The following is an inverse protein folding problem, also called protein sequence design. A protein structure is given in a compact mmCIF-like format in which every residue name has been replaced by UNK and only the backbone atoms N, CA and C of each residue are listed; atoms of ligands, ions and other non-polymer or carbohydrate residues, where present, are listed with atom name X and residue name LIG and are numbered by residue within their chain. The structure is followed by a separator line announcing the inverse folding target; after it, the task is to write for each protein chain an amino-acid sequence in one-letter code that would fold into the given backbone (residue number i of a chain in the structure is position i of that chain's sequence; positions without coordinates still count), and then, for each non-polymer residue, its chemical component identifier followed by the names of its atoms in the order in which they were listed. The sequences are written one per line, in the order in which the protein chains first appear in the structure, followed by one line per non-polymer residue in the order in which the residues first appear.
data_IF_314933667063
#
_entry.id   IF_314933667063
#
_cell.length_a   1.000
_cell.length_b   1.000
_cell.length_c   1.000
_cell.angle_alpha   90.00
_cell.angle_beta   90.00
_cell.angle_gamma   90.00
#
_symmetry.space_group_name_H-M   'P 1'
#
loop_
_entity.id
_entity.type
_entity.pdbx_description
1 polymer ?
#
# COMPACT_ATOMS: atom_id res chain seq x y z
N UNK A 1 2.95 -17.81 22.30
CA UNK A 1 4.04 -17.79 21.62
C UNK A 1 3.69 -17.24 19.90
N UNK A 2 2.88 -16.01 19.97
CA UNK A 2 2.56 -15.37 19.21
C UNK A 2 3.66 -14.45 18.98
N UNK A 3 4.39 -13.99 19.75
CA UNK A 3 5.09 -12.84 20.31
C UNK A 3 6.82 -13.23 19.38
N UNK A 4 6.62 -14.63 19.23
CA UNK A 4 7.64 -15.01 18.78
C UNK A 4 7.79 -14.63 17.02
N UNK A 5 6.56 -14.63 16.59
CA UNK A 5 5.58 -14.70 15.68
C UNK A 5 6.34 -12.86 14.60
N UNK A 6 6.23 -12.16 15.47
CA UNK A 6 6.39 -10.31 15.31
C UNK A 6 8.01 -10.13 15.31
N UNK A 7 8.98 -10.80 16.38
CA UNK A 7 10.39 -10.51 16.30
C UNK A 7 10.97 -11.22 14.76
N UNK A 8 10.36 -12.56 14.04
CA UNK A 8 11.17 -12.79 13.29
C UNK A 8 10.39 -12.02 11.91
N UNK A 9 9.21 -10.80 11.69
CA UNK A 9 9.27 -10.14 10.64
C UNK A 9 10.59 -8.76 11.09
N UNK A 10 11.05 -8.61 11.92
CA UNK A 10 12.30 -7.11 11.83
C UNK A 10 13.04 -7.83 11.31
N UNK A 11 13.32 -9.14 10.65
CA UNK A 11 15.10 -9.80 10.19
C UNK A 11 14.81 -10.66 8.72
N UNK A 12 13.41 -10.62 8.21
CA UNK A 12 13.65 -11.28 6.80
C UNK A 12 14.21 -10.33 6.15
N UNK A 13 15.28 -10.38 5.53
CA UNK A 13 15.30 -9.74 3.57
C UNK A 13 14.41 -10.66 3.36
N UNK A 14 13.15 -9.89 2.41
CA UNK A 14 12.77 -10.20 1.75
C UNK A 14 13.13 -10.82 0.28
N UNK A 15 12.92 -12.14 0.08
CA UNK A 15 13.58 -13.14 -0.41
C UNK A 15 13.25 -12.74 -1.78
N UNK A 16 14.03 -11.97 -2.72
CA UNK A 16 13.83 -11.54 -4.33
C UNK A 16 13.60 -12.34 -4.72
N UNK A 17 12.13 -12.29 -5.18
CA UNK A 17 11.70 -12.61 -6.34
C UNK A 17 12.09 -12.50 -7.54
N UNK A 18 12.80 -12.51 -8.14
CA UNK A 18 14.26 -12.03 -9.18
C UNK A 18 13.51 -11.43 -10.04
N UNK A 19 14.43 -10.59 -10.46
CA UNK A 19 14.29 -9.59 -11.37
C UNK A 19 13.32 -9.80 -12.46
N UNK A 20 12.03 -8.90 -12.21
CA UNK A 20 10.57 -8.30 -12.81
C UNK A 20 11.11 -8.25 -13.88
N UNK A 21 10.70 -8.65 -15.37
CA UNK A 21 10.86 -8.48 -16.50
C UNK A 21 9.28 -8.02 -16.73
N UNK A 22 8.80 -6.88 -17.90
CA UNK A 22 7.62 -7.06 -17.66
C UNK A 22 7.18 -7.98 -18.92
N UNK A 23 6.41 -8.35 -19.19
CA UNK A 23 5.82 -9.06 -20.13
C UNK A 23 5.40 -8.46 -21.10
N UNK A 24 5.62 -8.58 -22.35
CA UNK A 24 5.19 -7.86 -23.86
C UNK A 24 3.62 -7.99 -23.98
N UNK A 25 3.08 -6.82 -23.89
CA UNK A 25 1.68 -6.41 -23.94
C UNK A 25 1.18 -7.05 -24.74
N UNK A 26 0.15 -7.87 -24.83
CA UNK A 26 -0.32 -8.98 -25.83
C UNK A 26 -1.59 -7.96 -26.71
N UNK A 27 -1.23 -8.44 -28.19
CA UNK A 27 -1.74 -7.45 -28.99
C UNK A 27 -3.73 -7.82 -28.88
N UNK A 28 -4.46 -7.35 -28.57
CA UNK A 28 -5.98 -7.32 -28.64
C UNK A 28 -6.36 -6.77 -29.67
N UNK A 29 -6.69 -8.18 -30.68
CA UNK A 29 -7.45 -7.51 -31.98
C UNK A 29 -8.83 -6.82 -31.66
N UNK A 30 -9.37 -6.10 -32.62
CA UNK A 30 -10.36 -5.26 -31.59
C UNK A 30 -11.68 -5.86 -32.40
N UNK A 31 -12.80 -6.44 -31.93
CA UNK A 31 -14.33 -6.55 -31.71
C UNK A 31 -15.31 -5.77 -31.94
N UNK A 32 -15.89 -5.40 -32.78
CA UNK A 32 -16.76 -4.07 -33.42
C UNK A 32 -17.84 -4.02 -32.43
N UNK A 33 -17.35 -2.45 -32.06
CA UNK A 33 -18.36 -1.85 -31.34
C UNK A 33 -17.50 -0.17 -31.25
N UNK A 34 -17.45 0.96 -31.10
CA UNK A 34 -16.70 2.35 -30.85
C UNK A 34 -16.41 2.51 -29.83
N UNK A 35 -15.43 1.64 -29.14
CA UNK A 35 -15.21 1.94 -27.46
C UNK A 35 -14.69 3.27 -27.16
N UNK A 36 -15.28 4.01 -26.53
CA UNK A 36 -14.38 5.13 -26.43
C UNK A 36 -12.76 5.15 -25.73
N UNK A 37 -11.76 6.33 -26.20
CA UNK A 37 -10.57 5.84 -25.63
C UNK A 37 -10.30 5.81 -24.35
N UNK A 38 -11.33 6.57 -23.29
CA UNK A 38 -11.56 6.44 -21.98
C UNK A 38 -12.20 5.09 -21.87
N UNK A 39 -12.98 3.92 -22.49
CA UNK A 39 -12.98 3.18 -22.00
C UNK A 39 -11.97 2.02 -22.30
N UNK A 40 -11.08 2.21 -23.59
CA UNK A 40 -10.15 1.55 -23.68
C UNK A 40 -8.83 1.46 -22.77
N UNK A 41 -8.70 2.72 -22.34
CA UNK A 41 -8.09 3.07 -21.09
C UNK A 41 -8.30 2.10 -20.02
N UNK A 42 -9.28 2.03 -19.94
CA UNK A 42 -10.04 1.39 -18.12
C UNK A 42 -9.75 -0.24 -18.63
N UNK A 43 -10.34 -0.64 -19.67
CA UNK A 43 -9.99 -2.13 -19.84
C UNK A 43 -8.54 -2.53 -19.75
N UNK A 44 -7.51 -1.92 -20.05
CA UNK A 44 -6.22 -2.17 -20.25
C UNK A 44 -5.69 -2.16 -18.94
N UNK A 45 -6.08 -1.04 -18.22
CA UNK A 45 -5.76 -0.92 -16.63
C UNK A 45 -6.25 -2.50 -15.94
N UNK A 46 -7.85 -2.68 -16.16
CA UNK A 46 -8.19 -3.76 -15.84
C UNK A 46 -7.22 -5.21 -15.67
N UNK A 47 -7.11 -5.66 -17.03
CA UNK A 47 -6.14 -6.38 -17.74
C UNK A 47 -4.92 -6.37 -17.08
N UNK A 48 -4.49 -5.54 -16.91
CA UNK A 48 -3.11 -5.30 -16.02
C UNK A 48 -3.09 -5.38 -14.47
N UNK A 49 -3.95 -5.30 -14.04
CA UNK A 49 -4.40 -5.62 -12.59
C UNK A 49 -4.63 -6.94 -12.57
N UNK A 50 -5.25 -7.20 -13.26
CA UNK A 50 -5.51 -8.92 -13.01
C UNK A 50 -4.94 -9.54 -13.38
N UNK A 51 -3.71 -9.37 -14.26
CA UNK A 51 -2.92 -10.45 -15.15
C UNK A 51 -1.38 -10.30 -13.50
N UNK A 52 -1.14 -9.22 -12.80
CA UNK A 52 -0.11 -8.53 -12.30
C UNK A 52 -0.74 -9.19 -10.65
N UNK A 53 -1.56 -8.86 -10.39
CA UNK A 53 -2.15 -9.79 -9.00
C UNK A 53 -2.37 -11.30 -9.35
N UNK A 54 -2.90 -11.74 -10.31
CA UNK A 54 -2.55 -13.51 -10.73
C UNK A 54 -1.30 -13.84 -10.22
N UNK A 55 -0.16 -12.80 -10.78
CA UNK A 55 1.23 -13.44 -10.32
C UNK A 55 1.64 -13.46 -8.91
N UNK A 56 1.23 -12.33 -8.39
CA UNK A 56 1.37 -11.88 -6.74
C UNK A 56 0.23 -13.41 -5.97
N UNK A 57 -0.31 -13.35 -6.33
CA UNK A 57 -1.45 -14.14 -5.80
C UNK A 57 -0.69 -15.80 -5.69
N UNK A 58 0.01 -16.45 -6.43
CA UNK A 58 0.52 -17.64 -6.84
C UNK A 58 1.11 -17.80 -5.79
N UNK A 59 2.24 -16.70 -5.41
CA UNK A 59 3.25 -16.29 -4.54
C UNK A 59 2.73 -16.86 -3.18
N UNK A 60 1.30 -16.81 -2.90
CA UNK A 60 0.57 -16.61 -1.62
C UNK A 60 -0.20 -17.49 -1.43
N UNK A 61 -1.36 -17.69 -2.32
CA UNK A 61 -2.30 -18.32 -2.43
C UNK A 61 -2.32 -19.78 -1.10
N UNK A 62 -1.39 -20.19 -1.13
CA UNK A 62 -1.30 -21.59 -0.36
C UNK A 62 -1.33 -21.06 1.27
N UNK A 63 -1.57 -19.47 1.58
CA UNK A 63 -1.22 -19.25 2.90
C UNK A 63 -3.21 -18.90 2.85
N UNK A 64 -3.76 -18.80 2.17
CA UNK A 64 -5.13 -17.97 2.06
C UNK A 64 -5.68 -19.83 2.50
N UNK A 65 -7.32 -19.07 3.15
CA UNK A 65 -7.65 -20.31 4.16
C UNK A 65 -9.13 -20.49 3.54
N UNK A 66 -9.59 -19.03 3.35
CA UNK A 66 -10.55 -19.03 3.20
C UNK A 66 -11.27 -18.39 1.73
N UNK A 67 -10.62 -18.09 0.88
CA UNK A 67 -10.81 -17.44 -0.66
C UNK A 67 -10.02 -18.86 -1.62
N UNK A 68 -10.44 -18.98 -2.64
CA UNK A 68 -9.89 -19.66 -3.35
C UNK A 68 -8.89 -18.76 -4.28
N UNK A 69 -7.56 -19.16 -5.01
CA UNK A 69 -6.75 -18.73 -5.96
C UNK A 69 -7.45 -17.28 -6.75
N UNK A 70 -8.75 -18.08 -7.68
CA UNK A 70 -9.27 -17.35 -8.38
C UNK A 70 -10.15 -16.00 -7.44
N UNK A 71 -10.77 -16.49 -6.24
CA UNK A 71 -11.74 -15.25 -5.60
C UNK A 71 -10.78 -14.60 -5.22
N UNK A 72 -9.66 -14.80 -4.94
CA UNK A 72 -8.70 -13.63 -4.02
C UNK A 72 -7.99 -13.01 -5.30
N UNK A 73 -7.86 -13.14 -6.74
CA UNK A 73 -7.46 -12.42 -7.84
C UNK A 73 -8.48 -11.64 -8.26
N UNK A 74 -9.60 -11.76 -7.99
CA UNK A 74 -11.36 -11.30 -8.33
C UNK A 74 -11.26 -10.24 -7.51
N UNK A 75 -11.41 -10.53 -6.12
CA UNK A 75 -11.65 -9.27 -5.09
C UNK A 75 -9.95 -8.09 -5.39
N UNK A 76 -9.15 -8.76 -5.39
CA UNK A 76 -7.47 -8.06 -5.33
C UNK A 76 -8.17 -6.71 -6.48
N UNK A 77 -8.30 -7.37 -7.38
CA UNK A 77 -8.36 -7.09 -8.72
C UNK A 77 -9.47 -5.57 -8.55
N UNK A 78 -10.84 -5.94 -7.82
CA UNK A 78 -11.58 -5.47 -8.13
C UNK A 78 -11.19 -4.33 -7.05
N UNK A 79 -10.45 -4.34 -5.53
CA UNK A 79 -10.31 -3.28 -5.28
C UNK A 79 -9.26 -2.67 -5.68
N UNK A 80 -8.03 -2.67 -6.64
CA UNK A 80 -7.43 -1.90 -7.18
C UNK A 80 -8.29 -1.30 -8.40
N UNK A 81 -8.84 -2.09 -9.13
CA UNK A 81 -9.66 -1.46 -10.64
C UNK A 81 -10.73 -0.09 -10.25
N UNK A 82 -11.25 -0.50 -8.55
CA UNK A 82 -12.12 1.03 -8.32
C UNK A 82 -11.20 1.59 -8.04
N UNK A 83 -10.14 1.55 -7.28
CA UNK A 83 -9.34 3.08 -6.83
C UNK A 83 -8.77 3.62 -8.38
N UNK A 84 -8.03 2.86 -9.48
CA UNK A 84 -8.07 3.55 -10.62
C UNK A 84 -8.83 4.18 -11.30
N UNK A 85 -10.94 3.73 -11.08
CA UNK A 85 -11.57 4.51 -12.30
C UNK A 85 -11.92 5.59 -11.28
N UNK A 86 -11.48 5.66 -10.41
CA UNK A 86 -11.65 7.38 -9.80
C UNK A 86 -11.35 8.29 -10.56
N UNK A 87 -12.39 9.21 -11.16
CA UNK A 87 -12.07 10.18 -12.25
C UNK A 87 -11.38 11.10 -11.98
N UNK A 88 -11.20 11.86 -10.41
CA UNK A 88 -10.25 12.92 -9.85
C UNK A 88 -8.83 12.42 -10.61
N UNK A 89 -8.21 11.18 -10.24
CA UNK A 89 -7.04 10.63 -10.84
C UNK A 89 -6.44 11.17 -12.43
N UNK A 90 -7.66 11.55 -13.37
CA UNK A 90 -6.99 12.24 -14.54
C UNK A 90 -6.59 12.95 -14.66
N UNK A 91 -7.51 14.21 -13.48
CA UNK A 91 -6.98 15.64 -13.52
C UNK A 91 -5.63 16.02 -12.53
N UNK A 92 -5.21 15.53 -11.86
CA UNK A 92 -3.84 15.25 -10.97
C UNK A 92 -2.66 15.26 -12.16
N UNK A 93 -1.90 16.26 -10.78
CA UNK A 93 -0.65 16.01 -11.16
C UNK A 93 0.23 14.36 -11.16
N UNK A 94 1.05 14.10 -11.83
CA UNK A 94 1.44 12.72 -11.86
C UNK A 94 2.32 11.80 -10.78
N UNK A 95 2.71 13.08 -9.45
CA UNK A 95 2.84 12.51 -8.52
C UNK A 95 1.91 12.08 -7.94
N UNK A 96 0.57 13.09 -7.57
CA UNK A 96 -0.75 12.93 -6.63
C UNK A 96 -1.22 11.35 -7.51
N UNK A 97 -1.08 11.26 -8.72
CA UNK A 97 -1.79 10.29 -9.49
C UNK A 97 -1.01 8.62 -8.58
N UNK A 98 0.16 8.68 -8.89
CA UNK A 98 1.00 7.35 -8.43
C UNK A 98 0.15 7.35 -6.60
N UNK A 99 0.30 8.47 -5.27
CA UNK A 99 -0.13 8.41 -4.61
C UNK A 99 -1.67 7.97 -4.02
N UNK A 100 -2.13 8.62 -4.81
CA UNK A 100 -3.63 8.63 -4.93
C UNK A 100 -4.37 6.76 -4.85
N UNK A 101 -3.71 6.57 -6.26
CA UNK A 101 -4.02 5.10 -6.72
C UNK A 101 -3.62 4.34 -5.23
N UNK A 102 -2.57 4.48 -4.90
CA UNK A 102 -1.92 3.61 -3.72
C UNK A 102 -3.31 3.34 -2.42
N UNK A 103 -3.09 4.84 -1.81
CA UNK A 103 -3.86 5.19 -0.76
C UNK A 103 -5.30 4.63 -1.28
N UNK A 104 -5.98 4.36 -1.79
CA UNK A 104 -7.14 4.46 -2.36
C UNK A 104 -7.72 2.48 -2.19
N UNK A 105 -6.45 2.35 -2.98
CA UNK A 105 -6.51 0.80 -2.97
C UNK A 105 -6.40 -0.13 -1.63
N UNK A 106 -4.82 0.81 -1.15
CA UNK A 106 -4.55 0.07 0.19
C UNK A 106 -5.54 0.33 0.91
N UNK A 107 -6.12 1.85 1.03
CA UNK A 107 -7.81 1.63 2.22
C UNK A 107 -8.77 0.53 2.09
N UNK A 108 -8.77 -0.04 0.76
CA UNK A 108 -10.09 -0.96 0.98
C UNK A 108 -9.44 -2.30 1.24
N UNK A 109 -8.32 -2.65 0.46
CA UNK A 109 -7.71 -3.75 0.91
C UNK A 109 -6.81 -4.10 2.24
N UNK A 110 -6.00 -3.07 2.96
CA UNK A 110 -6.14 -3.03 4.18
C UNK A 110 -7.00 -3.41 4.72
N UNK A 111 -8.80 -2.66 4.86
CA UNK A 111 -9.70 -2.80 5.70
C UNK A 111 -10.31 -4.57 5.48
N UNK A 112 -9.97 -5.09 4.05
CA UNK A 112 -10.28 -6.29 3.43
C UNK A 112 -9.73 -7.25 4.18
N UNK A 113 -8.30 -7.24 3.82
CA UNK A 113 -7.06 -8.22 4.31
C UNK A 113 -6.23 -8.16 4.96
N UNK A 114 -6.09 -6.93 5.94
CA UNK A 114 -4.77 -7.08 6.80
C UNK A 114 -4.44 -7.77 7.91
N UNK A 115 -5.72 -8.66 8.43
CA UNK A 115 -5.83 -9.87 9.37
C UNK A 115 -5.03 -11.10 8.38
N UNK A 116 -5.13 -10.98 7.04
CA UNK A 116 -4.95 -12.53 6.24
C UNK A 116 -3.03 -12.64 6.12
N UNK A 117 -2.76 -13.91 6.35
CA UNK A 117 -1.47 -14.58 6.89
C UNK A 117 -0.61 -13.99 6.02
N UNK A 118 -0.77 -13.86 4.64
CA UNK A 118 -0.07 -13.18 3.23
C UNK A 118 -0.43 -11.82 3.11
N UNK A 119 -1.61 -11.00 4.02
CA UNK A 119 -1.25 -9.62 4.02
C UNK A 119 -0.09 -8.97 3.17
N UNK A 120 1.17 -8.92 3.90
CA UNK A 120 2.11 -8.43 4.33
C UNK A 120 3.20 -9.29 3.31
N UNK A 121 3.44 -10.69 2.72
CA UNK A 121 3.82 -11.57 2.08
C UNK A 121 3.75 -11.18 0.54
N UNK A 122 2.56 -10.79 -0.37
CA UNK A 122 1.97 -10.34 -1.33
C UNK A 122 2.19 -9.16 -1.82
N UNK A 123 3.22 -8.97 -2.81
CA UNK A 123 3.53 -7.81 -3.12
C UNK A 123 2.89 -7.60 -4.32
N UNK A 124 1.65 -6.27 -4.07
CA UNK A 124 1.27 -5.61 -4.92
C UNK A 124 1.66 -4.65 -5.89
N UNK A 125 2.74 -4.05 -5.40
CA UNK A 125 3.54 -2.59 -6.25
C UNK A 125 3.59 -3.22 -7.16
N UNK A 126 4.48 -3.79 -8.38
CA UNK A 126 4.20 -4.34 -9.74
C UNK A 126 2.75 -3.85 -10.09
N UNK A 127 1.83 -4.22 -9.49
CA UNK A 127 0.38 -3.93 -10.11
C UNK A 127 -0.30 -2.65 -10.38
N UNK A 128 0.43 -1.69 -9.11
CA UNK A 128 0.29 -0.63 -8.85
C UNK A 128 1.06 0.22 -10.00
N UNK A 129 2.35 0.02 -10.24
CA UNK A 129 2.73 0.84 -11.04
C UNK A 129 2.47 0.63 -11.91
N UNK A 130 1.89 -0.41 -12.55
CA UNK A 130 1.79 -0.40 -14.38
C UNK A 130 0.17 0.34 -14.43
N UNK A 131 -0.66 0.35 -13.55
CA UNK A 131 -2.18 0.94 -13.54
C UNK A 131 -1.72 2.28 -13.37
N UNK A 132 -0.98 2.69 -12.49
CA UNK A 132 -0.43 4.29 -12.62
C UNK A 132 0.32 4.92 -13.99
N UNK A 133 1.22 3.78 -14.36
CA UNK A 133 2.10 4.40 -15.38
C UNK A 133 0.58 4.54 -16.98
N UNK A 134 -0.10 3.17 -16.98
CA UNK A 134 -1.28 3.18 -18.09
C UNK A 134 -2.21 4.89 -17.40
N UNK A 135 -2.42 5.11 -17.06
CA UNK A 135 -3.23 6.15 -16.35
C UNK A 135 -2.30 7.05 -16.40
N UNK A 136 -1.20 7.31 -16.47
CA UNK A 136 -0.45 8.80 -16.62
C UNK A 136 -0.58 9.20 -17.84
N UNK A 137 -0.09 8.17 -18.74
CA UNK A 137 0.20 8.07 -20.45
C UNK A 137 -1.29 8.22 -20.94
N UNK A 138 -2.43 7.63 -20.35
CA UNK A 138 -4.01 7.97 -20.90
C UNK A 138 -4.07 9.64 -20.97
N UNK A 139 -3.67 10.15 -19.89
CA UNK A 139 -3.97 11.75 -19.35
C UNK A 139 -2.46 12.32 -20.44
N UNK A 140 -1.92 11.91 -20.65
CA UNK A 140 -1.29 12.95 -21.25
C UNK A 140 0.30 12.77 -20.92
N UNK A 141 0.49 12.36 -19.80
CA UNK A 141 2.21 12.62 -19.23
C UNK A 141 3.26 11.40 -20.07
N UNK A 142 3.40 12.12 -21.04
CA UNK A 142 4.23 11.08 -22.04
C UNK A 142 5.42 11.35 -22.22
N UNK A 143 6.11 11.78 -21.38
CA UNK A 143 7.22 12.52 -20.48
C UNK A 143 8.04 12.07 -19.98
N UNK A 144 6.90 11.48 -18.94
CA UNK A 144 7.36 11.07 -17.94
C UNK A 144 8.60 9.56 -17.80
N UNK A 145 9.23 9.16 -16.22
CA UNK A 145 10.04 8.35 -16.31
C UNK A 145 9.81 7.40 -15.56
N UNK A 146 9.22 6.01 -16.51
CA UNK A 146 8.94 5.00 -15.40
C UNK A 146 9.58 4.60 -14.56
N UNK A 147 10.95 4.51 -14.71
CA UNK A 147 11.06 5.00 -12.89
C UNK A 147 11.27 5.59 -11.61
N UNK A 148 10.75 6.62 -12.50
CA UNK A 148 10.06 7.75 -11.52
C UNK A 148 9.07 7.42 -10.71
N UNK A 149 7.60 7.08 -11.63
CA UNK A 149 6.39 6.13 -11.35
C UNK A 149 6.41 4.95 -10.38
N UNK A 150 7.54 4.16 -10.69
CA UNK A 150 7.89 2.96 -10.02
C UNK A 150 8.52 3.61 -8.67
N UNK A 151 9.20 4.12 -8.68
CA UNK A 151 9.86 4.51 -7.32
C UNK A 151 8.86 5.44 -6.79
N UNK A 152 8.31 6.20 -7.13
CA UNK A 152 7.08 6.94 -6.03
C UNK A 152 6.18 6.36 -5.74
N UNK A 153 5.44 5.21 -6.16
CA UNK A 153 4.45 4.18 -6.08
C UNK A 153 4.87 3.31 -5.19
N UNK A 154 6.14 2.35 -5.11
CA UNK A 154 6.98 1.53 -4.41
C UNK A 154 7.15 2.21 -3.18
N UNK A 155 7.38 3.61 -3.03
CA UNK A 155 7.74 4.10 -1.61
C UNK A 155 6.37 4.11 -0.50
N UNK A 156 5.06 4.73 -1.57
CA UNK A 156 3.71 4.86 -0.73
C UNK A 156 3.04 3.46 -0.90
N UNK A 157 3.51 2.68 -1.20
CA UNK A 157 2.95 1.56 -0.78
C UNK A 157 3.72 1.34 0.34
N UNK A 158 4.80 0.82 0.48
CA UNK A 158 5.92 0.45 1.13
C UNK A 158 5.51 0.81 2.87
N UNK A 159 4.96 2.45 2.98
CA UNK A 159 4.76 3.40 3.78
C UNK A 159 3.03 2.93 4.26
N UNK A 160 2.43 2.62 3.50
CA UNK A 160 1.18 2.07 3.77
C UNK A 160 1.15 0.81 4.77
N UNK A 161 2.18 -0.42 4.57
CA UNK A 161 2.26 -1.44 5.00
C UNK A 161 2.94 -0.58 6.40
N UNK A 162 3.81 -0.09 6.51
CA UNK A 162 4.93 0.29 7.66
C UNK A 162 3.95 0.65 8.35
N UNK A 163 2.69 1.71 7.58
CA UNK A 163 1.56 2.02 8.83
C UNK A 163 0.68 1.04 9.31
N UNK A 164 0.29 -0.16 8.52
CA UNK A 164 -0.77 -1.17 9.16
C UNK A 164 0.54 -1.87 9.98
N UNK A 165 1.51 -2.22 9.79
CA UNK A 165 2.82 -2.77 10.92
C UNK A 165 2.41 -2.29 11.78
N UNK A 166 2.54 -0.99 11.94
CA UNK A 166 2.49 0.02 13.59
C UNK A 166 1.36 -0.18 14.05
N UNK A 167 0.53 0.25 13.36
CA UNK A 167 -1.09 -0.49 14.02
C UNK A 167 -1.29 -1.84 14.56
N UNK A 168 -1.01 -2.76 14.14
CA UNK A 168 -0.81 -4.05 14.68
C UNK A 168 -0.29 -4.08 15.69
N UNK A 169 0.76 -3.93 15.53
CA UNK A 169 1.98 -3.73 16.72
C UNK A 169 1.60 -3.10 18.24
N UNK A 170 1.14 -1.45 17.52
CA UNK A 170 0.59 -1.24 18.97
C UNK A 170 -0.52 -1.53 19.60
N UNK A 171 -1.85 -1.68 19.03
CA UNK A 171 -2.84 -2.80 18.96
C UNK A 171 -2.68 -3.87 19.92
N UNK A 172 -1.33 -5.41 19.59
CA UNK A 172 -1.14 -6.34 20.45
C UNK A 172 -0.59 -5.65 21.80
N UNK A 173 0.26 -4.64 21.42
CA UNK A 173 1.17 -4.04 22.56
C UNK A 173 -0.26 -3.53 23.82
N UNK A 174 -0.68 -2.59 22.80
CA UNK A 174 -1.91 -2.53 24.28
C UNK A 174 -2.99 -3.66 24.62
N UNK A 175 -3.63 -4.55 24.36
CA UNK A 175 -3.89 -5.95 23.96
C UNK A 175 -2.99 -6.64 25.28
N UNK A 176 -1.87 -6.65 25.33
CA UNK A 176 -1.02 -7.67 26.74
C UNK A 176 -0.68 -6.32 27.65
N UNK A 177 -1.29 -5.29 27.80
CA UNK A 177 -0.50 -4.51 28.89
C UNK A 177 -1.58 -3.74 29.43
N UNK A 178 -2.88 -3.83 28.26
CA UNK A 178 -4.37 -2.98 29.23
C UNK A 178 -5.54 -4.14 28.74
N UNK A 179 -6.73 -3.74 29.84
CA UNK A 179 -8.23 -4.53 29.93
C UNK A 179 -8.71 -4.29 28.19
N UNK A 180 -9.63 -4.59 27.75
CA UNK A 180 -10.48 -3.83 26.44
C UNK A 180 -10.96 -3.38 26.48
N UNK A 181 -11.50 -2.98 27.18
CA UNK A 181 -12.36 -1.69 27.87
C UNK A 181 -11.71 -0.03 27.52
N UNK A 182 -10.27 -0.12 27.86
CA UNK A 182 -9.35 0.73 27.74
C UNK A 182 -8.64 0.83 26.11
N UNK A 183 -8.29 -0.36 25.82
CA UNK A 183 -7.47 -0.27 24.73
C UNK A 183 -7.41 0.57 23.46
N UNK A 184 -8.77 0.95 22.86
CA UNK A 184 -9.19 1.60 21.92
C UNK A 184 -8.95 3.05 22.36
N UNK A 185 -9.20 2.99 23.26
CA UNK A 185 -8.84 4.54 23.55
C UNK A 185 -7.98 5.44 23.78
N UNK A 186 -6.97 4.64 24.16
CA UNK A 186 -5.16 4.35 24.19
C UNK A 186 -4.90 4.65 23.33
N UNK A 187 -4.93 3.62 22.50
CA UNK A 187 -4.72 3.80 20.92
C UNK A 187 -5.06 4.87 20.14
N UNK A 188 -6.53 5.52 20.18
CA UNK A 188 -6.92 6.39 19.55
C UNK A 188 -5.87 7.30 19.99
N UNK A 189 -5.68 7.80 21.28
CA UNK A 189 -4.84 9.34 21.89
C UNK A 189 -3.51 9.09 21.28
N UNK A 190 -2.51 7.77 21.52
CA UNK A 190 -1.18 7.44 20.59
C UNK A 190 -0.89 7.64 19.00
N UNK A 191 -2.06 7.29 18.07
CA UNK A 191 -1.87 7.35 17.09
C UNK A 191 -2.37 8.53 16.43
N UNK A 192 -3.28 9.46 16.98
CA UNK A 192 -3.64 11.03 16.64
C UNK A 192 -2.30 11.78 16.95
N UNK A 193 -1.40 11.75 17.78
CA UNK A 193 -0.42 12.24 18.17
C UNK A 193 0.90 12.09 17.28
N UNK A 194 0.97 10.24 17.15
CA UNK A 194 2.03 9.65 16.66
C UNK A 194 2.95 10.87 15.28
N UNK A 195 1.57 10.76 14.00
CA UNK A 195 2.31 11.12 12.91
C UNK A 195 2.39 12.62 12.65
N UNK A 196 1.11 13.30 13.16
CA UNK A 196 1.89 14.75 12.92
C UNK A 196 3.04 15.64 13.72
N UNK A 197 3.62 14.51 15.48
CA UNK A 197 4.66 14.49 15.68
C UNK A 197 6.00 14.05 14.49
N UNK A 198 5.92 13.02 14.02
CA UNK A 198 7.22 12.12 13.26
C UNK A 198 7.26 13.66 11.79
N UNK A 199 5.95 13.57 11.00
CA UNK A 199 6.52 14.56 10.40
C UNK A 199 6.51 15.89 10.55
N UNK A 200 6.48 16.51 11.95
CA UNK A 200 7.29 17.64 12.38
C UNK A 200 8.68 17.77 12.78
N UNK A 201 8.43 16.33 13.05
CA UNK A 201 10.43 16.43 13.46
C UNK A 201 10.98 16.23 12.43
N UNK A 202 10.50 15.42 11.71
CA UNK A 202 11.09 15.22 10.19
C UNK A 202 11.17 16.32 9.31
N UNK A 203 10.43 17.02 9.33
CA UNK A 203 10.65 18.79 8.77
C UNK A 203 11.25 19.47 9.27
N UNK A 204 11.44 19.39 10.28
CA UNK A 204 12.20 20.64 11.45
C UNK A 204 13.85 20.26 12.04
N UNK A 205 14.12 18.81 11.70
CA UNK A 205 15.24 18.08 12.84
C UNK A 205 16.55 18.38 12.26
N UNK A 206 16.40 18.80 10.74
CA UNK A 206 17.79 18.67 9.44
C UNK A 206 19.14 19.26 10.15
N UNK A 207 19.68 19.31 11.35
CA UNK A 207 20.84 19.42 12.06
C UNK A 207 20.79 18.49 13.30
N UNK A 208 19.95 17.84 13.76
CA UNK A 208 20.18 16.87 14.49
C UNK A 208 20.60 15.48 14.39
N UNK A 209 21.51 15.21 15.54
CA UNK A 209 21.57 13.24 15.06
C UNK A 209 20.65 12.69 15.06
N UNK A 210 20.33 11.42 14.58
CA UNK A 210 19.44 10.14 14.83
C UNK A 210 19.04 9.92 16.23
N UNK A 211 19.53 9.91 17.10
CA UNK A 211 19.30 9.84 18.22
C UNK A 211 18.43 10.99 18.90
N UNK A 212 19.32 12.24 18.45
CA UNK A 212 18.46 12.83 19.16
C UNK A 212 17.11 13.20 18.64
N UNK A 213 16.71 13.00 17.40
CA UNK A 213 15.21 12.63 16.47
C UNK A 213 14.44 12.10 17.55
N UNK A 214 15.08 10.76 17.87
CA UNK A 214 14.30 9.81 18.23
C UNK A 214 13.86 10.10 19.82
N UNK A 215 15.07 10.91 20.67
CA UNK A 215 14.55 11.10 21.88
C UNK A 215 13.33 12.02 22.21
N UNK A 216 13.59 13.42 20.91
CA UNK A 216 12.42 14.31 21.12
C UNK A 216 11.47 13.48 20.58
N UNK A 217 11.51 12.95 19.85
CA UNK A 217 9.81 12.23 19.00
C UNK A 217 9.12 11.05 20.00
N UNK A 218 9.85 10.52 20.96
CA UNK A 218 9.56 9.72 22.20
C UNK A 218 9.31 10.39 23.19
N UNK A 219 9.55 11.83 23.28
CA UNK A 219 9.69 12.55 24.50
C UNK A 219 8.21 13.53 23.99
N UNK A 220 7.84 14.01 22.80
CA UNK A 220 7.26 14.82 22.56
C UNK A 220 5.55 13.92 22.31
N UNK A 221 5.79 12.53 21.96
CA UNK A 221 4.95 11.56 21.51
C UNK A 221 4.26 10.77 23.06
N UNK A 222 4.97 11.04 23.70
CA UNK A 222 4.47 10.47 25.28
C UNK A 222 3.98 11.92 26.04
N UNK A 223 4.93 13.04 25.88
CA UNK A 223 3.39 14.29 26.06
C UNK A 223 2.28 14.19 25.69
N UNK A 224 2.04 14.11 24.52
CA UNK A 224 0.97 14.94 23.57
C UNK A 224 -0.06 13.39 23.76
N UNK A 225 0.19 12.03 24.30
CA UNK A 225 -0.61 10.84 23.83
C UNK A 225 -1.17 10.63 25.50
N UNK A 226 0.08 10.80 26.68
CA UNK A 226 -0.76 11.12 27.74
C UNK A 226 -1.23 12.06 28.47
N UNK A 227 -0.62 13.14 27.89
CA UNK A 227 -0.81 14.34 28.63
C UNK A 227 -2.50 14.69 28.92
N UNK A 228 -2.98 15.53 29.75
CA UNK A 228 -4.11 15.91 30.24
C UNK A 228 -4.71 17.21 29.43
#
# INVERSE_FOLDING_TARGET
DEANQLAHYVGLERGICREWRPPATPSVQPARGQSTASEKLLERVHTILHTSIAQAVKCVAHLERTWSETEMVRRLTRYSYKAATTMELRTLAWDQVCKQIVQLTMGSYGSACSDAAWFFQIDMAPAFVQAAWELLIGSGWQRLDYRQVQEAVTREYEEHLDHVLLDKAMLESLRACFPDTIHSKIYQALIKAYWPILDDIMANSGAMEDLQRVELFVRRWMCDSMGP
#
